data_IF_072684937855
#
_entry.id   IF_072684937855
#
_cell.length_a   1.000
_cell.length_b   1.000
_cell.length_c   1.000
_cell.angle_alpha   90.00
_cell.angle_beta   90.00
_cell.angle_gamma   90.00
#
_symmetry.space_group_name_H-M   'P 1'
#
loop_
_entity.id
_entity.type
_entity.pdbx_description
1 polymer ?
#
# COMPACT_ATOMS: atom_id res chain seq x y z
N UNK A 1 8.31 4.41 -0.12
CA UNK A 1 7.98 3.46 0.85
C UNK A 1 9.24 2.08 0.45
N UNK A 2 9.02 1.41 1.21
CA UNK A 2 9.74 -0.02 1.06
C UNK A 2 9.09 -1.31 0.86
N UNK A 3 8.90 -2.37 0.45
CA UNK A 3 8.37 -3.61 0.07
C UNK A 3 8.44 -3.69 1.21
N UNK A 4 6.93 -4.07 2.20
CA UNK A 4 6.48 -5.02 3.66
C UNK A 4 6.44 -3.83 4.71
N UNK A 5 6.68 -2.37 3.81
CA UNK A 5 6.27 -1.51 5.47
C UNK A 5 5.06 -1.81 5.59
N UNK A 6 4.47 -1.24 6.55
CA UNK A 6 3.06 -1.14 7.22
C UNK A 6 2.76 0.55 6.65
N UNK A 7 1.45 0.44 6.14
CA UNK A 7 1.14 2.13 5.74
C UNK A 7 -0.50 1.72 6.37
N UNK A 8 -1.14 3.01 6.67
CA UNK A 8 -2.35 3.26 6.90
C UNK A 8 -2.73 4.69 5.69
N UNK A 9 -3.96 4.43 4.98
CA UNK A 9 -4.40 6.22 4.87
C UNK A 9 -4.47 6.90 5.81
N UNK A 10 -3.99 8.16 5.47
CA UNK A 10 -4.66 9.19 6.49
C UNK A 10 -5.34 9.46 6.78
N UNK A 11 -6.68 9.26 5.80
CA UNK A 11 -7.88 9.28 6.38
C UNK A 11 -8.91 8.43 7.42
N UNK A 12 -7.72 7.34 7.90
CA UNK A 12 -8.23 6.17 8.29
C UNK A 12 -7.86 4.83 7.46
N UNK A 13 -8.33 3.81 8.23
CA UNK A 13 -9.04 2.73 7.63
C UNK A 13 -7.66 1.51 7.90
N UNK A 14 -7.75 0.45 7.47
CA UNK A 14 -7.08 -0.83 8.14
C UNK A 14 -5.59 -0.51 7.72
N UNK A 15 -4.70 -1.21 7.97
CA UNK A 15 -3.66 -1.38 8.23
C UNK A 15 -2.69 -2.20 7.20
N UNK A 16 -2.66 -2.12 6.01
CA UNK A 16 -2.08 -2.55 5.03
C UNK A 16 -0.31 -2.46 5.23
N UNK A 17 -0.05 -3.92 3.72
CA UNK A 17 1.42 -3.91 3.44
C UNK A 17 1.74 -3.08 2.19
N UNK A 18 2.79 -2.50 1.72
CA UNK A 18 3.26 -2.45 0.42
C UNK A 18 3.43 -3.53 -0.21
N UNK A 19 2.80 -3.49 -1.26
CA UNK A 19 3.52 -5.17 -2.20
C UNK A 19 4.47 -4.61 -3.38
N UNK A 20 5.70 -5.17 -2.79
CA UNK A 20 7.07 -4.65 -3.47
C UNK A 20 6.98 -5.10 -5.21
N UNK A 21 6.71 -5.98 -5.43
CA UNK A 21 6.54 -6.96 -6.82
C UNK A 21 6.10 -5.51 -7.75
N UNK A 22 4.82 -5.42 -7.48
CA UNK A 22 4.62 -4.45 -8.54
C UNK A 22 4.97 -3.05 -8.39
N UNK A 23 4.91 -2.60 -7.68
CA UNK A 23 5.79 -1.03 -7.02
C UNK A 23 7.07 -1.01 -7.99
N UNK A 24 8.14 -2.16 -7.95
CA UNK A 24 9.13 -1.83 -8.90
C UNK A 24 8.87 -1.97 -10.21
N UNK A 25 7.79 -3.07 -10.71
CA UNK A 25 7.78 -2.61 -12.01
C UNK A 25 7.28 -1.48 -12.90
N UNK A 26 6.46 -0.58 -11.95
CA UNK A 26 6.16 0.92 -12.39
C UNK A 26 7.25 1.90 -11.60
N UNK A 27 8.29 1.59 -11.54
CA UNK A 27 8.94 2.57 -10.86
C UNK A 27 9.76 3.29 -11.74
N UNK A 28 9.85 2.94 -13.44
CA UNK A 28 9.85 3.82 -14.27
C UNK A 28 9.25 5.02 -14.69
N UNK A 29 7.25 4.60 -14.20
CA UNK A 29 6.69 5.03 -14.47
C UNK A 29 6.41 6.72 -14.24
N UNK A 30 5.60 7.57 -14.77
CA UNK A 30 5.43 8.50 -13.73
C UNK A 30 4.59 8.19 -12.38
N UNK A 31 3.45 7.21 -12.82
CA UNK A 31 2.96 6.93 -11.23
C UNK A 31 3.54 6.75 -9.92
N UNK A 32 2.81 7.35 -9.46
CA UNK A 32 3.00 7.99 -7.79
C UNK A 32 2.51 6.76 -6.88
N UNK A 33 1.62 5.89 -7.13
CA UNK A 33 0.51 4.95 -6.43
C UNK A 33 1.63 3.79 -6.06
N UNK A 34 1.04 3.45 -4.76
CA UNK A 34 1.78 2.29 -4.10
C UNK A 34 0.75 0.93 -3.75
N UNK A 35 1.23 0.30 -4.04
CA UNK A 35 0.32 -0.75 -4.61
C UNK A 35 0.35 -1.69 -2.90
N UNK A 36 -0.69 -2.10 -1.93
CA UNK A 36 -0.75 -2.31 -0.79
C UNK A 36 -1.58 -3.39 -0.96
N UNK A 37 -2.00 -4.21 0.09
CA UNK A 37 -2.50 -5.63 0.89
C UNK A 37 -2.75 -5.56 2.18
N UNK A 38 -4.02 -6.29 2.15
CA UNK A 38 -4.49 -6.08 3.35
C UNK A 38 -5.77 -7.21 3.84
N UNK A 39 -5.94 -7.63 5.10
CA UNK A 39 -7.06 -8.80 5.00
C UNK A 39 -8.05 -7.74 5.74
N UNK A 40 -9.18 -7.91 5.12
CA UNK A 40 -10.67 -7.30 5.59
C UNK A 40 -11.11 -8.06 6.58
N UNK A 41 -12.55 -7.73 7.39
CA UNK A 41 -12.79 -8.26 8.33
C UNK A 41 -13.46 -9.91 8.39
N UNK A 42 -13.50 -10.06 7.22
CA UNK A 42 -13.44 -11.97 6.81
C UNK A 42 -12.33 -13.03 6.29
N UNK A 43 -10.76 -11.94 6.47
CA UNK A 43 -9.90 -12.34 6.49
C UNK A 43 -9.48 -12.59 5.08
N UNK A 44 -10.56 -12.08 4.01
CA UNK A 44 -10.51 -12.20 3.09
C UNK A 44 -8.78 -10.97 2.46
N UNK A 45 -7.86 -11.62 1.81
CA UNK A 45 -7.33 -10.79 1.37
C UNK A 45 -7.65 -9.70 0.17
N UNK A 46 -7.63 -8.47 0.47
CA UNK A 46 -7.60 -7.08 -0.51
C UNK A 46 -6.58 -6.43 -1.03
N UNK A 47 -6.28 -5.88 -2.22
CA UNK A 47 -5.28 -5.34 -2.73
C UNK A 47 -5.93 -3.97 -3.62
N UNK A 48 -5.25 -3.08 -3.42
CA UNK A 48 -5.11 -1.95 -4.17
C UNK A 48 -4.33 -0.99 -3.98
N UNK A 49 -4.11 0.13 -5.26
CA UNK A 49 -3.24 1.36 -5.02
C UNK A 49 -3.67 2.34 -4.61
N UNK A 50 -2.74 3.31 -3.57
CA UNK A 50 -3.07 4.19 -3.27
C UNK A 50 -2.02 5.53 -3.89
N UNK A 51 -2.26 6.57 -3.65
CA UNK A 51 -0.69 7.78 -3.98
C UNK A 51 -0.14 7.89 -2.53
N UNK A 52 1.13 8.18 -3.01
CA UNK A 52 2.28 7.62 -1.87
C UNK A 52 1.81 8.81 -0.69
N UNK A 53 1.40 9.66 -1.16
CA UNK A 53 0.60 10.89 -0.59
C UNK A 53 -0.53 10.86 0.47
N UNK A 54 -1.17 9.99 0.34
CA UNK A 54 -2.58 9.60 1.14
C UNK A 54 -2.27 8.86 2.59
N UNK A 55 -0.93 8.02 1.96
CA UNK A 55 -0.37 7.24 3.47
C UNK A 55 0.48 7.52 4.20
N UNK A 56 0.69 6.76 5.32
CA UNK A 56 0.93 7.22 6.93
C UNK A 56 2.02 5.95 6.81
N UNK A 57 3.46 5.85 6.99
CA UNK A 57 4.00 4.58 7.78
C UNK A 57 3.43 4.47 8.72
N UNK A 58 3.44 3.48 9.21
CA UNK A 58 2.54 2.80 10.57
C UNK A 58 4.13 1.70 10.88
N UNK A 59 5.05 1.87 11.72
CA UNK A 59 6.09 1.25 12.49
C UNK A 59 5.46 0.41 14.22
#
# INVERSE_FOLDING_TARGET
MKTGSKVRLKSGGPLMTVNKDRYEEIKESTDTRVPCIWFDNDQHVQKASFEEETLDLVD
#
